data_IF_327718356011
#
_entry.id   IF_327718356011
#
_cell.length_a   1.000
_cell.length_b   1.000
_cell.length_c   1.000
_cell.angle_alpha   90.00
_cell.angle_beta   90.00
_cell.angle_gamma   90.00
#
_symmetry.space_group_name_H-M   'P 1'
#
loop_
_entity.id
_entity.type
_entity.pdbx_description
1 polymer ?
#
# COMPACT_ATOMS: atom_id res chain seq x y z
N UNK A 1 24.55 -15.90 1.16
CA UNK A 1 24.50 -14.42 -0.28
C UNK A 1 23.31 -15.18 -1.40
N UNK A 2 22.21 -15.46 -0.73
CA UNK A 2 21.59 -15.68 -1.82
C UNK A 2 20.55 -14.51 -2.55
N UNK A 3 21.30 -14.19 -3.58
CA UNK A 3 20.63 -13.36 -4.49
C UNK A 3 19.36 -13.47 -5.09
N UNK A 4 18.25 -12.50 -4.87
CA UNK A 4 17.05 -12.73 -5.28
C UNK A 4 16.74 -12.74 -6.87
N UNK A 5 16.34 -13.85 -7.08
CA UNK A 5 16.57 -13.99 -8.31
C UNK A 5 15.69 -12.64 -9.35
N UNK A 6 15.74 -12.25 -10.39
CA UNK A 6 15.84 -11.10 -10.98
C UNK A 6 13.91 -11.38 -11.55
N UNK A 7 13.31 -10.10 -11.15
CA UNK A 7 11.34 -10.70 -11.64
C UNK A 7 11.66 -10.03 -13.07
N UNK A 8 11.43 -10.99 -13.97
CA UNK A 8 11.47 -11.32 -15.07
C UNK A 8 9.78 -11.14 -16.05
N UNK A 9 8.99 -10.34 -14.93
CA UNK A 9 7.75 -10.11 -15.46
C UNK A 9 7.51 -8.69 -14.52
N UNK A 10 7.02 -8.16 -15.83
CA UNK A 10 6.28 -6.79 -15.38
C UNK A 10 6.39 -6.27 -14.04
N UNK A 11 6.78 -5.44 -13.14
CA UNK A 11 6.01 -5.66 -11.86
C UNK A 11 4.46 -5.34 -11.64
N UNK A 12 3.91 -7.05 -11.11
CA UNK A 12 2.72 -6.66 -10.73
C UNK A 12 2.65 -5.71 -10.34
N UNK A 13 1.30 -4.93 -10.53
CA UNK A 13 0.63 -3.87 -9.42
C UNK A 13 0.65 -4.42 -7.99
N UNK A 14 0.85 -3.69 -6.91
CA UNK A 14 0.35 -4.09 -5.76
C UNK A 14 -0.63 -4.64 -5.46
N UNK A 15 -1.47 -5.22 -4.92
CA UNK A 15 -2.58 -5.88 -4.81
C UNK A 15 -3.10 -5.59 -3.24
N UNK A 16 -4.28 -4.85 -3.06
CA UNK A 16 -4.62 -4.97 -1.69
C UNK A 16 -5.61 -5.74 -1.14
N UNK A 17 -5.97 -6.78 -0.04
CA UNK A 17 -6.96 -6.97 0.07
C UNK A 17 -6.94 -8.65 -0.29
N UNK A 18 -6.82 -8.79 -1.48
CA UNK A 18 -6.66 -10.13 -2.00
C UNK A 18 -5.32 -11.03 -2.32
N UNK A 19 -5.04 -12.11 -2.22
CA UNK A 19 -4.09 -13.18 -3.03
C UNK A 19 -4.38 -12.88 -4.56
N UNK A 20 -3.33 -12.48 -5.49
CA UNK A 20 -3.54 -13.12 -7.24
C UNK A 20 -2.68 -14.25 -6.88
N UNK A 21 -3.87 -14.91 -7.68
CA UNK A 21 -3.22 -16.34 -8.08
C UNK A 21 -2.96 -16.65 -9.68
N UNK A 22 -2.14 -16.72 -10.56
CA UNK A 22 -1.81 -17.17 -11.80
C UNK A 22 -2.96 -18.57 -12.10
N UNK A 23 -3.41 -18.24 -13.16
CA UNK A 23 -3.94 -19.09 -13.78
C UNK A 23 -4.19 -19.34 -14.96
N UNK A 24 -4.40 -20.43 -15.96
CA UNK A 24 -4.37 -20.92 -17.58
C UNK A 24 -4.68 -19.31 -18.39
N UNK A 25 -5.70 -18.36 -17.53
CA UNK A 25 -6.30 -17.87 -18.65
C UNK A 25 -5.62 -16.30 -18.14
N UNK A 26 -4.84 -16.03 -17.14
CA UNK A 26 -5.04 -14.94 -16.65
C UNK A 26 -4.68 -14.70 -14.76
N UNK A 27 -5.15 -14.45 -14.11
CA UNK A 27 -5.23 -14.00 -12.70
C UNK A 27 -6.47 -14.01 -12.10
N UNK A 28 -6.83 -14.25 -10.93
CA UNK A 28 -7.76 -14.76 -10.29
C UNK A 28 -7.60 -13.78 -8.57
N UNK A 29 -8.83 -13.48 -8.13
CA UNK A 29 -8.43 -13.07 -6.50
C UNK A 29 -9.51 -14.20 -5.83
N UNK A 30 -8.17 -14.27 -5.13
CA UNK A 30 -8.45 -15.53 -3.91
C UNK A 30 -7.95 -15.37 -2.41
N UNK A 31 -8.31 -15.94 -1.42
CA UNK A 31 -7.71 -15.76 0.01
C UNK A 31 -8.02 -14.07 0.57
N UNK A 32 -9.71 -13.64 0.41
CA UNK A 32 -9.78 -12.54 0.81
C UNK A 32 -9.59 -12.14 2.13
N UNK A 33 -9.05 -11.30 2.15
CA UNK A 33 -8.88 -10.40 3.47
C UNK A 33 -10.09 -9.86 3.91
N UNK A 34 -10.73 -9.65 5.51
CA UNK A 34 -12.09 -10.07 5.73
C UNK A 34 -12.17 -9.06 7.14
N UNK A 35 -12.03 -7.53 7.17
CA UNK A 35 -11.72 -6.62 8.00
C UNK A 35 -11.52 -5.30 7.68
N UNK A 36 -11.12 -4.12 8.27
CA UNK A 36 -11.08 -2.72 7.83
C UNK A 36 -8.47 -2.60 7.65
N UNK A 37 -8.24 -2.24 6.73
CA UNK A 37 -7.29 -1.98 6.89
C UNK A 37 -7.21 -0.33 6.72
N UNK A 38 -6.10 0.70 7.10
CA UNK A 38 -5.61 1.96 7.15
C UNK A 38 -4.34 1.74 7.14
N UNK A 39 -4.05 2.77 6.27
CA UNK A 39 -2.62 3.66 6.95
C UNK A 39 -1.40 2.46 5.90
N UNK A 40 -1.37 1.64 4.98
CA UNK A 40 -0.79 0.60 4.83
C UNK A 40 0.52 1.87 3.92
N UNK A 41 1.70 1.35 4.47
CA UNK A 41 3.32 1.78 4.09
C UNK A 41 4.18 0.72 3.59
N UNK A 42 4.71 0.85 2.83
CA UNK A 42 5.54 0.09 2.11
C UNK A 42 6.71 0.82 2.27
N UNK A 43 8.14 0.34 3.32
CA UNK A 43 9.81 0.67 2.98
C UNK A 43 10.36 0.04 2.11
N UNK A 44 11.68 0.67 1.95
CA UNK A 44 12.93 -0.20 1.06
C UNK A 44 13.75 -0.50 2.03
N UNK A 45 13.31 0.05 3.51
CA UNK A 45 14.44 -0.17 4.15
C UNK A 45 14.23 -0.48 5.57
N UNK A 46 14.60 -1.16 6.24
CA UNK A 46 14.37 -1.35 8.08
C UNK A 46 14.18 -0.41 8.56
N UNK A 47 12.97 -0.23 9.33
CA UNK A 47 12.89 1.01 10.62
C UNK A 47 12.99 0.45 11.33
N UNK A 48 13.27 1.63 12.17
CA UNK A 48 13.71 1.84 13.64
C UNK A 48 12.26 1.65 14.91
N UNK A 49 12.41 0.66 15.84
CA UNK A 49 11.37 0.66 16.94
C UNK A 49 10.86 2.38 16.59
N UNK A 50 11.76 3.18 17.07
CA UNK A 50 11.54 4.74 17.19
C UNK A 50 10.98 5.50 15.60
N UNK A 51 11.30 4.99 14.98
CA UNK A 51 10.79 5.40 13.45
C UNK A 51 9.17 5.21 13.17
N UNK A 52 8.97 3.72 13.46
CA UNK A 52 7.49 3.01 13.58
C UNK A 52 6.71 3.76 14.87
N UNK A 53 7.18 4.16 15.85
CA UNK A 53 6.52 4.95 16.42
C UNK A 53 6.17 6.24 16.62
N UNK A 54 7.18 6.72 15.97
CA UNK A 54 7.30 8.32 15.48
C UNK A 54 5.71 7.98 14.94
N UNK A 55 5.69 7.46 13.32
CA UNK A 55 5.00 7.68 12.15
C UNK A 55 3.07 6.95 12.49
N UNK A 56 3.42 5.96 13.32
CA UNK A 56 2.02 5.31 13.62
C UNK A 56 1.18 5.62 13.71
N UNK A 57 0.95 7.03 14.76
CA UNK A 57 -0.31 7.76 14.87
C UNK A 57 -0.42 8.81 13.81
N UNK A 58 0.17 9.07 12.85
CA UNK A 58 -0.44 9.65 11.69
C UNK A 58 -1.15 9.39 10.43
N UNK A 59 -1.62 9.82 9.98
CA UNK A 59 -2.46 9.56 8.62
C UNK A 59 -2.59 10.45 7.24
N UNK A 60 -2.60 9.97 6.41
CA UNK A 60 -2.96 11.07 5.30
C UNK A 60 -1.44 10.32 4.52
N UNK A 61 -1.57 11.82 3.29
CA UNK A 61 -0.30 11.66 2.75
C UNK A 61 0.36 12.03 2.89
N UNK A 62 1.86 11.57 2.91
CA UNK A 62 3.29 11.82 3.45
C UNK A 62 3.53 13.26 3.22
N UNK A 63 3.38 14.02 2.40
CA UNK A 63 3.14 15.86 2.12
C UNK A 63 3.02 16.22 3.43
N UNK A 64 1.81 15.79 4.35
CA UNK A 64 1.40 16.65 5.15
C UNK A 64 1.98 15.68 6.68
N UNK A 65 2.92 15.05 6.54
CA UNK A 65 3.68 14.09 7.81
C UNK A 65 4.20 15.63 7.96
N UNK A 66 4.82 15.54 10.20
CA UNK A 66 5.53 16.58 10.48
C UNK A 66 7.00 16.44 9.49
N UNK A 67 7.98 16.88 9.63
CA UNK A 67 9.30 17.24 8.52
C UNK A 67 10.25 16.89 9.97
N UNK A 68 9.65 16.20 10.85
CA UNK A 68 10.83 15.18 11.87
C UNK A 68 10.47 13.97 11.54
N UNK A 69 9.63 14.02 10.72
CA UNK A 69 9.30 12.21 10.67
C UNK A 69 10.13 11.71 9.38
N UNK A 70 11.34 10.79 9.92
CA UNK A 70 11.82 10.27 8.84
C UNK A 70 10.46 9.80 7.53
N UNK A 71 11.02 10.06 6.90
CA UNK A 71 10.59 9.72 5.25
C UNK A 71 11.32 8.74 4.09
N UNK A 72 12.82 8.63 4.80
CA UNK A 72 13.89 7.81 3.56
C UNK A 72 13.11 6.51 3.69
N UNK A 73 13.67 5.87 2.33
CA UNK A 73 13.32 4.70 2.33
C UNK A 73 11.58 4.12 1.74
N UNK A 74 10.78 4.98 1.88
CA UNK A 74 9.31 5.16 1.71
C UNK A 74 8.83 4.60 0.19
N UNK A 75 8.38 3.78 0.27
CA UNK A 75 7.97 3.18 -1.58
C UNK A 75 6.90 3.37 -1.74
N UNK A 76 5.60 3.30 -0.72
CA UNK A 76 4.39 3.80 -1.07
C UNK A 76 3.41 3.80 0.22
N UNK A 77 2.91 4.94 -0.15
CA UNK A 77 1.81 4.96 1.06
C UNK A 77 0.04 5.11 0.50
N UNK A 78 -0.63 3.92 1.27
CA UNK A 78 -1.79 4.20 1.13
C UNK A 78 -3.04 4.52 2.40
N UNK A 79 -3.50 5.39 2.65
CA UNK A 79 -4.14 5.79 3.43
C UNK A 79 -5.41 5.73 3.31
N UNK A 80 -6.10 5.44 1.85
CA UNK A 80 -7.36 4.86 1.40
C UNK A 80 -8.75 5.67 2.08
N UNK A 81 -8.09 7.25 2.27
CA UNK A 81 -8.93 8.37 1.76
C UNK A 81 -9.39 8.58 0.36
N UNK A 82 -8.37 8.23 -0.74
CA UNK A 82 -8.24 8.67 -2.05
C UNK A 82 -7.76 7.22 -2.56
N UNK A 83 -9.05 6.54 -3.22
CA UNK A 83 -9.56 5.61 -4.13
C UNK A 83 -10.04 6.30 -4.95
N UNK A 84 -10.31 5.42 -6.21
CA UNK A 84 -11.48 5.32 -7.24
C UNK A 84 -11.88 3.64 -7.02
N UNK A 85 -12.83 3.38 -7.79
CA UNK A 85 -13.40 1.97 -7.63
C UNK A 85 -12.22 0.57 -7.92
N UNK A 86 -11.15 0.70 -8.47
CA UNK A 86 -10.45 -0.01 -8.59
C UNK A 86 -9.12 0.07 -8.46
N UNK A 87 -8.48 1.53 -7.96
CA UNK A 87 -6.68 2.04 -7.78
C UNK A 87 -7.08 2.16 -6.13
N UNK A 88 -6.12 2.01 -5.57
CA UNK A 88 -5.72 2.50 -4.53
C UNK A 88 -4.43 3.65 -4.56
N UNK A 89 -4.16 5.04 -4.47
CA UNK A 89 -3.49 5.42 -4.71
C UNK A 89 -2.06 5.81 -3.67
N UNK A 90 -1.16 5.54 -4.36
CA UNK A 90 -0.10 6.26 -3.74
C UNK A 90 0.29 7.42 -3.52
N UNK A 91 0.12 7.99 -2.15
CA UNK A 91 0.02 8.99 -1.22
C UNK A 91 1.34 9.22 -1.02
N UNK A 92 2.29 8.50 -1.52
CA UNK A 92 3.71 8.77 -1.01
C UNK A 92 4.68 9.86 -1.37
N UNK A 93 4.18 9.87 -3.02
CA UNK A 93 4.90 10.98 -4.08
C UNK A 93 5.64 9.75 -4.71
N UNK A 94 5.61 8.60 -4.74
CA UNK A 94 6.42 7.76 -5.48
C UNK A 94 5.35 6.85 -7.33
N UNK A 95 4.44 7.23 -7.06
CA UNK A 95 3.53 7.27 -8.05
C UNK A 95 3.62 5.35 -8.23
N UNK A 96 3.47 4.79 -7.04
CA UNK A 96 3.43 3.49 -6.91
C UNK A 96 1.91 3.27 -6.65
N UNK A 97 0.73 3.56 -7.58
CA UNK A 97 -0.37 3.07 -7.50
C UNK A 97 -0.20 1.81 -7.46
N UNK A 98 -1.66 1.29 -6.60
CA UNK A 98 -2.52 -0.20 -6.53
C UNK A 98 -3.67 -0.41 -6.84
N UNK A 99 -3.58 -1.66 -6.80
CA UNK A 99 -5.12 -2.22 -7.14
C UNK A 99 -5.91 -2.90 -6.26
N UNK A 100 -6.93 -2.44 -6.01
CA UNK A 100 -7.93 -3.01 -4.51
C UNK A 100 -8.47 -4.67 -5.48
N UNK A 101 -8.10 -5.63 -4.39
CA UNK A 101 -8.20 -7.05 -4.58
C UNK A 101 -9.34 -7.69 -5.20
N UNK A 102 -10.34 -6.60 -5.25
CA UNK A 102 -11.79 -6.80 -5.43
C UNK A 102 -12.84 -7.36 -4.08
N UNK A 103 -13.62 -7.06 -3.68
CA UNK A 103 -15.03 -7.07 -3.19
C UNK A 103 -15.43 -5.72 -2.73
N UNK A 104 -16.84 -5.70 -1.98
CA UNK A 104 -17.52 -4.66 -1.89
C UNK A 104 -16.88 -3.85 -0.64
N UNK A 105 -16.18 -2.20 -0.60
CA UNK A 105 -15.66 -1.69 0.31
C UNK A 105 -16.71 -0.72 0.80
N UNK A 106 -17.03 -0.84 2.61
CA UNK A 106 -17.57 -0.42 3.25
C UNK A 106 -16.33 0.90 3.50
N UNK A 107 -16.49 2.09 2.87
CA UNK A 107 -16.00 3.33 2.84
C UNK A 107 -15.99 3.71 4.31
N UNK A 108 -15.84 4.10 5.13
CA UNK A 108 -15.93 5.28 6.08
C UNK A 108 -15.58 6.79 5.46
N UNK A 109 -16.32 7.81 5.79
CA UNK A 109 -15.75 9.21 5.07
C UNK A 109 -14.18 9.29 4.83
N UNK A 110 -14.18 10.34 3.47
CA UNK A 110 -12.73 10.44 3.86
C UNK A 110 -12.63 11.09 4.98
N UNK A 111 -11.03 11.06 5.71
CA UNK A 111 -10.23 12.03 6.47
C UNK A 111 -9.95 13.17 6.37
N UNK A 112 -9.55 13.46 5.51
CA UNK A 112 -9.03 14.76 4.43
C UNK A 112 -9.65 14.55 3.30
N UNK A 113 -10.09 15.77 2.88
CA UNK A 113 -10.49 16.27 1.42
C UNK A 113 -9.39 17.43 1.24
#
# INVERSE_FOLDING_TARGET
NLSQPAVLVPPLPFIVGACSISVADGFVRAKHFVGQVDELRHWSVSRSKGDIAAAMNYSGPVARWPSQLSTAGIEAQYNFDVMSDFEVTDTSGQSNDGVRGSGGVASELPRYE
#
